data_IF_322734245995
#
_entry.id   IF_322734245995
#
_cell.length_a   1.000
_cell.length_b   1.000
_cell.length_c   1.000
_cell.angle_alpha   90.00
_cell.angle_beta   90.00
_cell.angle_gamma   90.00
#
_symmetry.space_group_name_H-M   'P 1'
#
loop_
_entity.id
_entity.type
_entity.pdbx_description
1 polymer ?
#
# COMPACT_ATOMS: atom_id res chain seq x y z
N UNK A 1 14.37 20.17 6.59
CA UNK A 1 13.03 19.13 7.42
C UNK A 1 12.89 18.09 6.18
N UNK A 2 11.98 18.66 5.35
CA UNK A 2 11.71 17.80 4.06
C UNK A 2 12.76 16.25 3.77
N UNK A 3 13.77 17.03 3.29
CA UNK A 3 14.52 15.53 2.96
C UNK A 3 14.66 14.73 4.41
N UNK A 4 14.78 15.22 5.86
CA UNK A 4 14.75 13.95 6.63
C UNK A 4 13.30 13.28 6.65
N UNK A 5 12.22 14.26 6.42
CA UNK A 5 11.21 13.47 6.72
C UNK A 5 11.15 12.00 5.36
N UNK A 6 12.03 12.37 4.29
CA UNK A 6 12.53 11.61 3.24
C UNK A 6 13.21 10.38 3.47
N UNK A 7 14.16 10.92 4.05
CA UNK A 7 14.91 9.86 4.48
C UNK A 7 13.96 9.23 5.74
N UNK A 8 13.34 9.82 6.52
CA UNK A 8 12.87 8.70 7.45
C UNK A 8 11.80 8.18 6.71
N UNK A 9 10.83 8.27 6.03
CA UNK A 9 10.46 7.54 5.33
C UNK A 9 10.63 6.00 4.18
N UNK A 10 12.32 6.30 4.16
CA UNK A 10 12.90 5.70 3.15
C UNK A 10 13.13 4.84 4.14
N UNK A 11 13.35 4.72 5.71
CA UNK A 11 13.68 3.50 6.52
C UNK A 11 13.31 2.30 6.29
N UNK A 12 11.83 2.25 5.58
CA UNK A 12 10.99 1.20 5.69
C UNK A 12 10.01 1.04 6.92
N UNK A 13 9.42 0.26 7.42
CA UNK A 13 8.57 -0.14 8.28
C UNK A 13 9.68 -0.07 9.52
N UNK A 14 10.30 -1.60 9.68
CA UNK A 14 11.51 -1.91 10.38
C UNK A 14 12.31 -1.01 10.61
N UNK A 15 12.49 0.03 9.73
CA UNK A 15 13.52 1.01 10.28
C UNK A 15 12.83 2.06 11.47
N UNK A 16 11.94 2.65 10.40
CA UNK A 16 10.76 3.48 11.30
C UNK A 16 10.50 2.62 12.59
N UNK A 17 10.35 1.29 12.84
CA UNK A 17 9.84 1.35 14.01
C UNK A 17 10.89 1.33 15.09
N UNK A 18 12.34 0.65 14.65
CA UNK A 18 13.57 0.28 15.72
C UNK A 18 13.82 2.65 15.44
N UNK A 19 13.95 3.16 14.73
CA UNK A 19 13.80 4.56 15.19
C UNK A 19 13.24 5.09 16.17
N UNK A 20 11.47 5.19 16.18
CA UNK A 20 10.31 5.71 16.94
C UNK A 20 11.18 4.63 18.56
N UNK A 21 11.56 3.41 18.57
CA UNK A 21 11.51 2.64 19.67
C UNK A 21 13.27 3.49 20.39
N UNK A 22 14.21 3.82 20.03
CA UNK A 22 15.21 4.65 19.93
C UNK A 22 15.00 6.04 20.44
N UNK A 23 14.13 6.55 19.90
CA UNK A 23 13.50 7.81 20.56
C UNK A 23 12.98 7.98 21.58
N UNK A 24 11.87 6.89 21.82
CA UNK A 24 11.04 6.25 22.99
C UNK A 24 11.96 6.28 23.97
N UNK A 25 13.29 5.64 24.07
CA UNK A 25 14.11 5.48 24.79
C UNK A 25 14.96 5.90 25.51
N UNK A 26 15.42 7.13 24.63
CA UNK A 26 16.38 8.10 24.81
C UNK A 26 15.55 8.94 25.49
N UNK A 27 14.36 9.74 24.84
CA UNK A 27 13.74 10.37 25.75
C UNK A 27 13.21 9.96 27.21
N UNK A 28 12.55 8.57 27.60
CA UNK A 28 12.78 8.23 28.92
C UNK A 28 13.69 8.28 29.34
N UNK A 29 15.08 7.60 29.32
CA UNK A 29 16.35 8.32 30.15
C UNK A 29 16.91 9.42 30.05
N UNK A 30 16.56 10.42 29.21
CA UNK A 30 17.04 11.78 29.23
C UNK A 30 16.35 12.20 30.30
N UNK A 31 14.36 12.32 30.68
CA UNK A 31 13.71 12.34 31.04
C UNK A 31 14.22 12.32 33.00
N UNK A 32 14.08 10.44 33.13
CA UNK A 32 14.92 10.24 34.27
C UNK A 32 16.00 11.23 35.02
N UNK A 33 16.94 11.10 34.18
CA UNK A 33 18.42 11.85 34.59
C UNK A 33 18.54 12.75 34.93
N UNK A 34 17.32 13.84 33.85
CA UNK A 34 17.19 15.11 34.44
C UNK A 34 16.19 15.49 35.41
N UNK A 35 15.56 15.02 36.49
CA UNK A 35 14.57 14.36 37.10
C UNK A 35 15.21 13.78 38.44
N UNK A 36 15.15 14.75 39.69
CA UNK A 36 15.35 14.00 40.77
C UNK A 36 13.87 13.40 41.52
N UNK A 37 13.73 12.76 40.89
CA UNK A 37 12.16 12.11 41.55
C UNK A 37 12.54 11.18 42.87
N UNK A 38 12.04 11.79 43.76
CA UNK A 38 12.38 11.35 45.16
C UNK A 38 10.42 10.70 45.43
N UNK A 39 9.52 10.91 44.42
CA UNK A 39 8.38 10.18 45.01
C UNK A 39 8.52 8.94 44.66
N UNK A 40 6.89 8.38 45.29
CA UNK A 40 7.10 6.89 45.04
C UNK A 40 5.61 7.03 44.42
N UNK A 41 5.60 5.81 43.15
CA UNK A 41 4.47 5.64 42.62
C UNK A 41 3.78 4.01 42.61
N UNK A 42 2.44 3.84 43.45
CA UNK A 42 1.80 2.45 43.73
C UNK A 42 1.30 2.12 42.61
N UNK A 43 1.44 0.55 42.65
CA UNK A 43 1.14 -0.01 41.24
C UNK A 43 -0.29 0.35 40.56
N UNK A 44 -1.35 0.87 41.55
CA UNK A 44 -2.53 1.16 40.59
C UNK A 44 -1.98 2.44 40.02
N UNK A 45 -1.70 3.79 40.49
CA UNK A 45 -1.42 4.77 39.60
C UNK A 45 -0.30 4.60 38.57
N UNK A 46 0.42 4.14 38.92
CA UNK A 46 1.31 3.53 37.88
C UNK A 46 0.64 2.69 36.25
N UNK A 47 -0.13 1.56 36.82
CA UNK A 47 -0.93 0.95 35.74
C UNK A 47 -1.76 2.05 34.80
N UNK A 48 -2.33 2.78 35.68
CA UNK A 48 -3.23 4.23 34.92
C UNK A 48 -1.81 4.89 33.77
N UNK A 49 -0.95 5.50 34.40
CA UNK A 49 0.07 5.63 33.55
C UNK A 49 0.39 5.48 32.39
N UNK A 50 0.40 3.76 32.76
CA UNK A 50 1.23 3.22 31.27
C UNK A 50 -0.15 2.89 30.25
N UNK A 51 -1.34 3.38 30.65
CA UNK A 51 -2.69 3.27 29.55
C UNK A 51 -2.70 5.00 29.48
N UNK A 52 -2.65 5.71 29.91
CA UNK A 52 -2.24 7.28 29.42
C UNK A 52 -1.39 7.36 28.46
N UNK A 53 0.19 6.71 28.88
CA UNK A 53 0.96 6.67 27.59
C UNK A 53 0.90 6.08 26.39
N UNK A 54 0.24 4.59 26.48
CA UNK A 54 -0.59 4.05 25.25
C UNK A 54 -1.29 5.02 24.14
N UNK A 55 -2.18 5.70 25.21
CA UNK A 55 -3.06 6.69 24.48
C UNK A 55 -2.25 8.30 23.76
N UNK A 56 -1.22 8.56 24.21
CA UNK A 56 -0.27 9.44 23.83
C UNK A 56 0.31 8.82 22.24
N UNK A 57 0.61 7.70 22.83
CA UNK A 57 1.65 6.91 21.15
C UNK A 57 0.73 6.54 20.64
N UNK A 58 -1.11 5.71 21.10
CA UNK A 58 -1.55 6.05 19.47
C UNK A 58 -2.60 7.23 19.42
N UNK A 59 -2.27 8.21 19.84
CA UNK A 59 -2.64 9.65 19.26
C UNK A 59 -1.39 9.90 18.79
N UNK A 60 -0.05 10.02 18.74
CA UNK A 60 0.64 10.61 17.85
C UNK A 60 0.99 9.96 16.46
N UNK A 61 0.38 8.67 16.29
CA UNK A 61 0.29 7.39 14.92
C UNK A 61 -1.21 8.22 14.43
N UNK A 62 -2.06 9.47 15.34
CA UNK A 62 -2.93 9.63 14.08
C UNK A 62 -2.55 10.97 13.50
N UNK A 63 -1.48 11.56 13.85
CA UNK A 63 -0.48 12.71 13.18
C UNK A 63 -0.65 12.14 11.95
N UNK A 64 -0.17 10.90 11.66
CA UNK A 64 0.76 10.47 10.58
C UNK A 64 -0.31 10.14 9.62
N UNK A 65 -1.56 10.27 9.44
CA UNK A 65 -3.04 10.08 8.84
C UNK A 65 -3.00 11.24 8.57
N UNK A 66 -2.08 12.30 8.01
CA UNK A 66 -2.32 13.95 7.73
C UNK A 66 -0.92 13.73 6.71
N UNK A 67 -0.03 12.64 6.36
CA UNK A 67 1.03 12.66 6.06
C UNK A 67 0.93 12.42 4.48
N UNK A 68 0.08 12.26 3.71
CA UNK A 68 -0.19 11.88 2.73
C UNK A 68 -0.46 13.25 2.02
N UNK A 69 -1.62 13.89 2.44
CA UNK A 69 -1.93 16.12 2.39
C UNK A 69 -0.68 16.69 2.59
N UNK A 70 0.44 16.25 3.59
CA UNK A 70 1.79 17.17 4.04
C UNK A 70 2.72 16.90 2.97
N UNK A 71 2.62 15.50 2.30
CA UNK A 71 3.75 15.60 1.14
C UNK A 71 3.06 16.21 0.51
N UNK A 72 1.76 16.23 -0.53
CA UNK A 72 1.19 16.72 -1.77
C UNK A 72 1.47 18.49 -0.95
N UNK A 73 1.54 18.97 -0.26
CA UNK A 73 1.03 20.66 0.22
C UNK A 73 2.78 21.23 0.59
N UNK A 74 3.87 19.92 0.65
CA UNK A 74 5.14 19.93 0.86
C UNK A 74 5.59 21.35 2.60
N UNK A 75 4.82 20.28 3.51
CA UNK A 75 5.17 20.30 4.31
C UNK A 75 5.08 19.12 5.81
N UNK A 76 5.66 18.14 4.38
CA UNK A 76 5.55 16.60 5.33
C UNK A 76 6.46 16.47 6.91
N UNK A 77 8.03 17.35 6.79
CA UNK A 77 8.22 17.35 7.96
C UNK A 77 8.10 18.31 8.99
N UNK A 78 6.95 18.73 9.18
CA UNK A 78 6.70 19.40 9.99
C UNK A 78 5.45 18.25 10.87
N UNK A 79 4.85 17.17 10.53
CA UNK A 79 3.78 16.07 10.18
C UNK A 79 4.77 15.26 11.39
N UNK A 80 6.36 14.97 10.55
CA UNK A 80 7.35 13.89 10.98
C UNK A 80 7.75 14.38 12.30
N UNK A 81 8.04 15.57 12.53
CA UNK A 81 8.64 16.18 13.34
C UNK A 81 7.84 16.07 14.59
N UNK A 82 5.88 16.83 14.23
CA UNK A 82 5.64 16.44 15.67
C UNK A 82 5.02 14.92 16.67
N UNK A 83 5.18 14.01 14.99
CA UNK A 83 5.43 12.64 15.52
C UNK A 83 6.37 12.31 16.64
N UNK A 84 7.25 12.89 16.05
CA UNK A 84 8.44 12.59 16.84
C UNK A 84 8.98 12.93 18.08
N UNK A 85 8.37 14.44 18.26
CA UNK A 85 8.06 15.30 19.63
C UNK A 85 6.61 14.66 20.43
N UNK A 86 5.76 13.91 19.75
CA UNK A 86 4.81 13.23 20.37
C UNK A 86 5.50 11.75 21.15
N UNK A 87 6.23 11.41 20.39
CA UNK A 87 6.94 10.20 20.73
C UNK A 87 8.22 10.32 21.98
N UNK A 88 8.73 11.46 21.90
CA UNK A 88 9.71 11.39 22.94
C UNK A 88 9.28 12.12 24.04
N UNK A 89 7.48 12.97 23.93
CA UNK A 89 7.06 12.97 25.18
C UNK A 89 6.38 11.98 26.26
N UNK A 90 5.94 10.41 25.05
CA UNK A 90 5.24 10.12 25.46
C UNK A 90 6.50 8.92 26.63
N UNK A 91 7.30 8.99 25.80
CA UNK A 91 8.70 8.12 26.34
C UNK A 91 9.34 8.68 27.68
N UNK A 92 9.26 10.13 27.43
CA UNK A 92 9.74 10.76 28.67
C UNK A 92 8.65 10.75 30.29
N UNK A 93 7.81 10.62 29.92
CA UNK A 93 6.60 10.51 30.87
C UNK A 93 6.89 9.07 30.84
N UNK A 94 6.92 7.75 30.63
CA UNK A 94 6.86 7.03 30.83
C UNK A 94 8.46 6.45 31.60
N UNK A 95 9.41 6.90 31.02
CA UNK A 95 10.58 6.82 32.01
C UNK A 95 10.54 7.53 33.54
N UNK A 96 9.83 8.53 33.75
CA UNK A 96 9.50 9.69 34.66
C UNK A 96 8.16 8.15 35.50
N UNK A 97 7.03 8.08 35.56
CA UNK A 97 6.86 6.68 35.89
C UNK A 97 7.16 5.57 36.58
N UNK A 98 8.10 5.19 35.13
CA UNK A 98 8.51 3.94 35.75
C UNK A 98 9.69 3.89 36.92
N UNK A 99 10.80 5.19 36.97
CA UNK A 99 11.66 5.38 37.64
C UNK A 99 10.72 5.70 39.00
N UNK A 100 9.79 6.46 39.03
CA UNK A 100 8.94 6.49 40.41
C UNK A 100 8.86 5.39 41.15
N UNK A 101 8.36 4.06 40.05
CA UNK A 101 7.98 2.81 40.89
C UNK A 101 8.87 2.15 40.42
N UNK A 102 9.72 1.99 40.42
CA UNK A 102 11.13 1.13 40.85
C UNK A 102 11.51 1.96 41.65
N UNK A 103 11.31 3.23 42.14
CA UNK A 103 11.86 3.28 43.91
C UNK A 103 10.21 3.30 45.12
N UNK A 104 9.41 2.87 44.73
CA UNK A 104 8.39 2.16 45.26
C UNK A 104 9.02 0.90 45.41
N UNK A 105 8.82 -0.03 44.29
CA UNK A 105 9.19 -1.57 44.60
C UNK A 105 10.23 -2.12 45.02
N UNK A 106 11.62 -1.11 44.75
CA UNK A 106 13.01 -1.49 44.67
C UNK A 106 13.92 -0.83 45.27
N UNK A 107 13.77 0.40 45.96
CA UNK A 107 14.24 1.59 45.99
C UNK A 107 15.10 2.11 45.39
N UNK A 108 15.15 1.96 43.94
CA UNK A 108 16.21 2.69 43.16
C UNK A 108 15.26 2.90 41.99
N UNK A 109 16.07 3.99 41.51
CA UNK A 109 15.41 4.61 40.15
C UNK A 109 16.03 3.79 39.14
N UNK A 110 17.37 3.17 39.14
CA UNK A 110 18.04 2.46 38.46
C UNK A 110 17.41 1.61 37.42
N UNK A 111 16.12 0.68 37.54
CA UNK A 111 15.41 -0.12 36.79
C UNK A 111 14.01 0.53 35.83
N UNK A 112 14.05 1.96 36.07
CA UNK A 112 13.43 2.81 35.02
C UNK A 112 13.31 1.89 33.27
N UNK A 113 14.10 1.02 33.09
CA UNK A 113 14.50 0.75 31.90
C UNK A 113 13.64 -0.74 31.26
N UNK A 114 13.42 -0.92 32.80
CA UNK A 114 12.25 -2.50 32.69
C UNK A 114 10.85 -1.70 31.64
N UNK A 115 10.46 -1.01 31.82
CA UNK A 115 9.25 -0.52 31.13
C UNK A 115 9.49 -0.28 29.64
N UNK A 116 10.21 -0.32 29.25
CA UNK A 116 10.72 -0.35 27.67
C UNK A 116 10.39 -1.73 26.89
N UNK A 117 10.85 -2.81 28.13
CA UNK A 117 10.45 -4.20 27.57
C UNK A 117 9.18 -4.49 28.23
N UNK A 118 8.59 -4.65 27.05
CA UNK A 118 6.81 -5.26 27.50
C UNK A 118 7.01 -6.19 28.68
N UNK A 119 7.64 -7.53 28.45
CA UNK A 119 7.72 -8.74 29.42
C UNK A 119 8.16 -8.11 30.76
N UNK A 120 9.30 -7.13 31.00
CA UNK A 120 9.75 -6.92 31.44
C UNK A 120 9.30 -5.84 33.01
N UNK A 121 8.48 -4.83 31.89
CA UNK A 121 7.11 -4.09 32.50
C UNK A 121 6.62 -4.69 33.37
N UNK A 122 5.98 -6.09 33.30
CA UNK A 122 5.43 -6.97 34.32
C UNK A 122 5.96 -7.06 35.38
N UNK A 123 7.05 -6.93 35.41
CA UNK A 123 8.12 -6.93 37.27
C UNK A 123 7.85 -5.65 37.89
N UNK A 124 7.99 -4.37 36.90
CA UNK A 124 7.50 -3.47 37.47
C UNK A 124 6.30 -3.28 38.11
N UNK A 125 5.22 -3.87 37.46
CA UNK A 125 4.01 -3.64 37.40
C UNK A 125 3.51 -4.67 38.70
N UNK A 126 3.87 -5.74 38.60
CA UNK A 126 3.56 -6.83 39.66
C UNK A 126 3.99 -6.32 41.23
N UNK A 127 5.70 -6.29 41.37
CA UNK A 127 6.11 -6.02 42.14
C UNK A 127 5.50 -5.35 43.68
N UNK A 128 5.89 -6.00 44.69
CA UNK A 128 5.40 -5.37 46.14
C UNK A 128 6.15 -3.99 46.20
N UNK A 129 4.85 -2.98 47.10
CA UNK A 129 5.78 -1.79 47.74
C UNK A 129 6.56 -2.08 48.72
N UNK A 130 7.51 -1.14 48.83
CA UNK A 130 8.35 -1.30 50.21
C UNK A 130 7.07 -0.51 50.96
N UNK A 131 6.97 0.42 51.20
CA UNK A 131 6.30 1.08 51.98
C UNK A 131 4.69 0.49 52.00
N UNK A 132 4.16 -0.39 52.66
CA UNK A 132 2.54 -0.88 52.56
C UNK A 132 2.18 0.22 52.88
N UNK A 133 1.11 0.65 52.33
CA UNK A 133 0.38 2.21 52.76
C UNK A 133 -0.88 1.19 53.59
N UNK A 134 -1.72 1.73 54.54
CA UNK A 134 -2.62 0.38 54.87
C UNK A 134 -3.50 1.21 54.49
N UNK A 135 -4.20 0.88 53.90
CA UNK A 135 -5.24 0.76 53.20
C UNK A 135 -6.78 0.48 53.49
N UNK A 136 -7.33 1.16 54.21
CA UNK A 136 -8.87 0.72 55.05
C UNK A 136 -9.60 0.61 53.07
N UNK A 137 -10.78 0.12 53.71
CA UNK A 137 -11.64 -0.02 52.34
C UNK A 137 -12.04 0.49 51.78
N UNK A 138 -12.21 2.01 52.00
CA UNK A 138 -11.67 3.32 50.91
C UNK A 138 -10.90 2.96 49.85
N UNK A 139 -9.36 2.66 50.31
CA UNK A 139 -8.75 2.31 49.29
C UNK A 139 -8.27 1.72 48.24
N UNK A 140 -9.67 0.59 48.98
CA UNK A 140 -9.68 -0.29 47.56
C UNK A 140 -10.19 -0.42 46.67
N UNK A 141 -11.81 0.72 46.61
CA UNK A 141 -12.80 0.86 45.38
C UNK A 141 -11.54 1.85 44.99
N UNK A 142 -11.23 3.18 45.55
CA UNK A 142 -10.24 3.95 45.30
C UNK A 142 -9.11 2.81 43.48
N UNK A 143 -8.25 2.19 44.43
CA UNK A 143 -7.87 1.30 43.44
C UNK A 143 -8.21 0.64 42.44
N UNK A 144 -9.32 -0.20 42.71
CA UNK A 144 -9.96 -0.50 41.65
C UNK A 144 -10.69 0.36 40.64
N UNK A 145 -11.38 1.44 40.86
CA UNK A 145 -11.48 2.77 39.84
C UNK A 145 -10.46 2.99 39.19
N UNK A 146 -9.45 3.03 39.22
CA UNK A 146 -7.48 3.44 38.82
C UNK A 146 -7.70 2.56 37.74
N UNK A 147 -7.50 1.40 38.35
CA UNK A 147 -7.42 0.00 37.08
C UNK A 147 -8.63 -0.22 36.26
N UNK A 148 -9.55 0.16 36.55
CA UNK A 148 -10.86 -0.17 35.60
C UNK A 148 -10.58 1.58 34.09
N UNK A 149 -10.26 2.81 35.19
CA UNK A 149 -9.65 3.56 34.19
C UNK A 149 -8.66 3.57 33.43
N UNK A 150 -7.77 2.92 34.12
CA UNK A 150 -6.61 2.34 33.14
C UNK A 150 -6.99 1.47 32.12
N UNK A 151 -7.54 0.20 31.96
CA UNK A 151 -8.64 -0.71 31.23
C UNK A 151 -9.25 0.24 30.29
N UNK A 152 -9.60 1.13 30.22
CA UNK A 152 -11.03 2.05 29.15
C UNK A 152 -9.73 2.86 28.68
N UNK A 153 -8.65 3.65 29.29
CA UNK A 153 -7.28 4.22 28.37
C UNK A 153 -6.79 3.30 27.38
N UNK A 154 -6.43 1.90 27.79
CA UNK A 154 -6.08 1.16 26.82
C UNK A 154 -6.86 0.82 25.26
N UNK A 155 -7.91 0.40 26.01
CA UNK A 155 -9.55 -0.13 25.06
C UNK A 155 -9.46 0.88 23.95
N UNK A 156 -9.10 2.42 24.78
CA UNK A 156 -9.16 3.80 23.65
C UNK A 156 -8.18 3.59 23.04
N UNK A 157 -7.17 3.63 23.09
CA UNK A 157 -6.08 3.60 22.00
C UNK A 157 -5.96 2.60 21.36
N UNK A 158 -6.76 1.13 21.66
CA UNK A 158 -6.81 0.51 20.75
C UNK A 158 -7.48 0.62 19.43
N UNK A 159 -8.95 0.94 19.70
CA UNK A 159 -9.93 1.53 19.48
C UNK A 159 -9.47 2.82 17.87
N UNK A 160 -8.59 3.33 18.76
CA UNK A 160 -8.16 4.23 17.85
C UNK A 160 -7.24 3.40 16.75
N UNK A 161 -6.65 2.90 17.34
CA UNK A 161 -5.61 2.66 16.37
C UNK A 161 -6.20 1.35 14.64
N UNK A 162 -7.25 0.80 15.18
CA UNK A 162 -8.26 0.32 14.42
C UNK A 162 -9.16 0.97 14.14
N UNK A 163 -9.54 2.31 14.24
CA UNK A 163 -10.24 3.06 13.37
C UNK A 163 -9.60 3.45 12.60
N UNK A 164 -8.03 3.96 12.78
CA UNK A 164 -7.37 4.86 11.82
C UNK A 164 -7.15 3.68 10.64
N UNK A 165 -7.08 2.00 10.88
CA UNK A 165 -7.05 1.06 10.12
C UNK A 165 -7.62 0.80 9.08
N UNK A 166 -9.16 1.34 9.44
CA UNK A 166 -10.42 1.29 9.15
C UNK A 166 -10.85 2.38 7.68
N UNK A 167 -10.18 3.97 8.47
CA UNK A 167 -10.46 5.00 7.94
C UNK A 167 -9.07 4.49 6.96
N UNK A 168 -8.16 4.75 7.12
CA UNK A 168 -7.17 4.04 5.57
C UNK A 168 -7.60 2.80 4.39
N UNK A 169 -8.30 2.13 5.07
CA UNK A 169 -8.79 1.34 3.82
C UNK A 169 -10.37 1.76 3.29
N UNK A 170 -10.77 2.70 4.17
CA UNK A 170 -12.30 3.20 4.04
C UNK A 170 -11.69 4.04 2.38
N UNK A 171 -10.45 5.07 2.92
CA UNK A 171 -10.10 6.23 1.97
C UNK A 171 -9.63 5.17 0.86
N UNK A 172 -8.65 4.48 0.96
CA UNK A 172 -8.60 3.65 -0.16
C UNK A 172 -9.59 2.96 -1.10
N UNK A 173 -10.87 2.79 -0.77
CA UNK A 173 -12.19 2.33 -1.02
C UNK A 173 -13.43 4.06 -1.90
N UNK A 174 -13.58 4.94 -0.82
CA UNK A 174 -14.07 6.19 -1.42
C UNK A 174 -13.75 7.15 -2.49
N UNK A 175 -12.06 7.22 -2.23
CA UNK A 175 -11.38 7.72 -3.54
C UNK A 175 -12.08 7.23 -4.94
N UNK A 176 -12.37 6.76 -5.23
CA UNK A 176 -13.09 6.35 -6.27
C UNK A 176 -14.61 6.70 -6.65
N UNK A 177 -14.96 7.61 -5.68
CA UNK A 177 -16.23 7.86 -6.08
C UNK A 177 -16.78 8.96 -6.06
N UNK A 178 -15.42 10.23 -5.28
CA UNK A 178 -15.66 11.47 -6.25
C UNK A 178 -15.31 11.86 -7.54
N UNK A 179 -14.70 11.45 -8.47
CA UNK A 179 -14.59 12.26 -9.33
C UNK A 179 -16.02 12.05 -10.53
N UNK A 180 -16.86 10.95 -10.36
CA UNK A 180 -17.68 10.74 -11.43
C UNK A 180 -18.69 12.38 -11.13
N UNK A 181 -18.41 13.80 -11.39
CA UNK A 181 -18.92 14.83 -12.33
C UNK A 181 -18.27 15.37 -12.90
N UNK A 182 -18.31 15.19 -14.68
CA UNK A 182 -18.00 16.06 -15.47
C UNK A 182 -16.71 15.81 -16.23
N UNK A 183 -16.81 15.15 -17.47
CA UNK A 183 -16.08 15.07 -18.10
C UNK A 183 -16.84 14.49 -19.68
N UNK A 184 -17.01 15.36 -20.21
CA UNK A 184 -17.73 15.35 -21.79
C UNK A 184 -16.10 15.16 -22.86
N UNK A 185 -16.79 13.85 -23.26
CA UNK A 185 -15.07 13.20 -24.06
C UNK A 185 -15.40 13.99 -25.17
N UNK A 186 -14.27 14.81 -26.00
CA UNK A 186 -13.37 15.41 -27.14
C UNK A 186 -12.62 14.70 -27.40
N UNK A 187 -12.59 13.41 -28.65
CA UNK A 187 -11.87 12.84 -29.09
C UNK A 187 -11.17 13.53 -29.86
N UNK A 188 -9.90 13.15 -29.74
CA UNK A 188 -8.89 14.53 -30.15
C UNK A 188 -7.65 12.82 -30.84
N UNK A 189 -7.67 12.64 -32.17
CA UNK A 189 -6.75 12.02 -32.56
C UNK A 189 -5.49 12.44 -33.05
N UNK A 190 -4.79 11.52 -32.19
CA UNK A 190 -3.14 11.72 -32.23
C UNK A 190 -2.48 11.09 -33.18
N UNK A 191 -2.58 11.65 -34.22
CA UNK A 191 -1.27 11.01 -35.90
C UNK A 191 -0.04 10.83 -35.29
N UNK A 192 0.21 9.64 -35.78
CA UNK A 192 1.97 9.45 -35.26
C UNK A 192 2.54 10.27 -36.04
N UNK A 193 4.01 10.56 -35.86
CA UNK A 193 4.60 11.07 -36.90
C UNK A 193 5.51 9.27 -37.66
N UNK A 194 5.37 9.68 -39.24
CA UNK A 194 6.16 8.30 -40.09
C UNK A 194 7.79 8.60 -39.50
N UNK A 195 8.21 7.21 -39.36
CA UNK A 195 9.84 7.15 -39.20
C UNK A 195 10.25 7.52 -40.79
N UNK A 196 11.11 8.28 -41.08
CA UNK A 196 12.15 8.41 -42.27
C UNK A 196 13.17 7.47 -42.43
N UNK A 197 13.30 6.55 -43.11
CA UNK A 197 14.15 5.82 -43.54
C UNK A 197 15.68 6.55 -43.86
N UNK A 198 16.84 6.50 -43.77
CA UNK A 198 17.93 6.88 -44.16
C UNK A 198 18.65 5.95 -44.56
N UNK A 199 18.54 5.74 -45.60
CA UNK A 199 19.77 5.25 -46.65
C UNK A 199 21.28 5.47 -46.66
N UNK A 200 22.09 4.66 -46.41
CA UNK A 200 23.67 4.30 -46.33
C UNK A 200 23.87 4.54 -47.40
N UNK A 201 24.90 5.83 -48.16
CA UNK A 201 25.94 5.86 -49.05
C UNK A 201 27.29 6.86 -48.61
N UNK A 202 28.59 5.80 -48.73
CA UNK A 202 29.84 6.50 -48.55
C UNK A 202 29.83 7.24 -49.69
N UNK A 203 30.76 8.71 -49.59
CA UNK A 203 32.09 8.75 -49.90
C UNK A 203 32.78 9.68 -49.30
N UNK A 204 34.19 9.21 -48.95
CA UNK A 204 35.24 9.22 -48.88
C UNK A 204 35.85 11.08 -48.87
N UNK A 205 36.50 11.36 -47.90
CA UNK A 205 38.06 12.15 -47.65
C UNK A 205 37.86 13.47 -48.67
N UNK A 206 38.47 14.58 -47.77
CA UNK A 206 39.06 15.31 -48.53
C UNK A 206 39.36 16.72 -48.03
N UNK A 207 40.56 16.75 -47.33
CA UNK A 207 41.58 17.84 -46.66
C UNK A 207 41.70 19.32 -47.09
N UNK A 208 41.32 19.93 -45.92
CA UNK A 208 42.57 20.82 -45.74
C UNK A 208 42.44 22.35 -45.70
N UNK A 209 43.27 22.61 -44.46
CA UNK A 209 43.54 23.91 -43.87
C UNK A 209 43.72 24.93 -44.46
N UNK A 210 42.80 26.39 -43.96
CA UNK A 210 43.69 27.37 -43.15
C UNK A 210 43.10 28.85 -43.17
N UNK A 211 43.32 29.40 -42.22
CA UNK A 211 43.47 31.08 -41.94
C UNK A 211 42.67 32.21 -41.71
N UNK A 212 42.80 32.40 -40.83
CA UNK A 212 42.84 33.95 -40.18
C UNK A 212 42.30 35.12 -40.94
N UNK A 213 42.04 35.61 -39.58
CA UNK A 213 41.55 37.56 -40.15
C UNK A 213 40.62 37.61 -40.31
N UNK A 214 39.53 38.26 -39.26
CA UNK A 214 39.43 40.09 -38.58
C UNK A 214 38.51 40.49 -39.41
N UNK A 215 37.00 40.98 -38.74
CA UNK A 215 36.71 42.28 -38.49
C UNK A 215 35.81 42.77 -38.19
N UNK A 216 35.93 43.61 -37.31
CA UNK A 216 34.38 43.89 -36.76
C UNK A 216 33.44 44.81 -37.45
N UNK A 217 31.98 44.99 -37.13
CA UNK A 217 31.06 45.59 -37.18
C UNK A 217 30.10 45.77 -36.63
N UNK A 218 29.50 47.23 -35.59
CA UNK A 218 28.25 47.26 -34.51
C UNK A 218 26.98 46.53 -34.82
N UNK A 219 26.77 46.56 -33.63
CA UNK A 219 25.25 46.50 -32.90
C UNK A 219 23.87 46.98 -33.96
N UNK A 220 22.65 46.26 -33.78
CA UNK A 220 22.44 47.07 -31.96
C UNK A 220 21.49 45.54 -31.39
N UNK A 221 21.48 46.12 -30.06
CA UNK A 221 20.77 45.89 -28.70
C UNK A 221 19.37 46.14 -29.33
N UNK A 222 18.48 44.98 -29.33
CA UNK A 222 17.31 45.18 -28.87
C UNK A 222 16.76 44.56 -27.54
N UNK A 223 16.74 45.29 -26.49
CA UNK A 223 16.25 44.80 -25.19
C UNK A 223 14.80 44.47 -25.35
N UNK A 224 14.54 42.78 -25.34
CA UNK A 224 12.93 42.38 -24.92
C UNK A 224 13.19 42.18 -23.70
N UNK A 225 12.12 43.18 -23.11
CA UNK A 225 11.77 42.86 -21.66
C UNK A 225 10.54 42.33 -21.76
N UNK A 226 11.15 41.00 -20.85
CA UNK A 226 10.04 39.70 -20.67
C UNK A 226 9.62 40.25 -19.63
N UNK A 227 8.27 40.55 -19.45
CA UNK A 227 7.63 40.51 -18.76
C UNK A 227 7.07 39.01 -18.14
N UNK A 228 7.30 39.08 -16.69
CA UNK A 228 7.33 38.46 -15.51
C UNK A 228 5.44 38.48 -15.55
N UNK A 229 4.93 38.27 -16.70
CA UNK A 229 3.66 37.01 -15.87
C UNK A 229 3.47 36.16 -14.82
N UNK A 230 3.06 36.76 -13.73
CA UNK A 230 2.81 36.08 -12.69
C UNK A 230 1.33 35.52 -12.75
N UNK A 231 0.95 34.70 -13.60
CA UNK A 231 -0.08 33.62 -13.44
C UNK A 231 0.54 32.57 -12.41
N UNK A 232 -0.28 32.56 -11.20
CA UNK A 232 -0.63 31.59 -10.33
C UNK A 232 -0.45 30.13 -10.92
N UNK A 233 0.55 29.51 -11.24
CA UNK A 233 1.09 28.27 -11.23
C UNK A 233 1.34 27.71 -9.87
N UNK A 234 0.25 27.69 -9.09
CA UNK A 234 -0.02 26.75 -7.90
C UNK A 234 1.30 25.84 -8.30
N UNK A 235 2.55 25.58 -7.35
CA UNK A 235 3.31 25.34 -7.47
C UNK A 235 2.84 23.97 -8.08
N UNK A 236 3.60 22.80 -8.77
CA UNK A 236 3.73 21.26 -9.06
C UNK A 236 4.63 20.76 -8.36
N UNK A 237 4.11 20.43 -7.33
CA UNK A 237 5.24 19.38 -6.44
C UNK A 237 6.35 18.57 -7.36
N UNK A 238 7.62 18.91 -7.65
CA UNK A 238 8.47 17.82 -7.86
C UNK A 238 8.65 16.93 -7.22
N UNK A 239 8.36 15.59 -7.61
CA UNK A 239 8.49 14.59 -6.93
C UNK A 239 9.27 13.63 -7.02
N UNK A 240 10.10 14.11 -8.41
CA UNK A 240 11.04 13.25 -8.82
C UNK A 240 12.60 12.57 -7.54
N UNK A 241 12.82 14.01 -6.72
CA UNK A 241 13.71 13.60 -5.39
C UNK A 241 12.70 12.73 -4.87
N UNK A 242 11.77 12.28 -4.52
CA UNK A 242 11.58 10.83 -3.71
C UNK A 242 11.42 9.77 -4.70
N UNK A 243 10.93 10.40 -5.90
CA UNK A 243 11.04 8.69 -6.89
C UNK A 243 12.09 8.40 -6.76
N UNK A 244 13.09 9.31 -6.99
CA UNK A 244 14.58 9.34 -6.85
C UNK A 244 15.25 7.80 -5.62
N UNK A 245 14.52 8.68 -4.74
CA UNK A 245 15.30 7.95 -3.46
C UNK A 245 14.73 6.51 -3.70
N UNK A 246 13.43 6.08 -3.88
CA UNK A 246 12.63 4.79 -4.00
C UNK A 246 13.78 4.16 -4.93
N UNK A 247 13.96 4.61 -6.10
CA UNK A 247 15.05 3.76 -7.21
C UNK A 247 15.92 3.26 -6.27
N UNK A 248 16.40 4.00 -5.69
CA UNK A 248 18.24 4.03 -5.32
C UNK A 248 18.29 3.21 -3.84
N UNK A 249 16.89 2.82 -3.28
CA UNK A 249 16.51 1.85 -2.39
C UNK A 249 16.06 0.62 -2.54
N UNK A 250 15.46 0.20 -3.79
CA UNK A 250 15.03 -0.93 -4.46
C UNK A 250 16.26 -1.75 -4.54
N UNK A 251 16.36 -3.06 -4.34
CA UNK A 251 17.69 -3.83 -4.95
C UNK A 251 17.60 -4.29 -6.27
N UNK A 252 18.15 -4.07 -7.30
CA UNK A 252 18.04 -4.69 -8.35
C UNK A 252 19.80 -5.32 -8.61
N UNK A 253 19.78 -6.27 -9.58
CA UNK A 253 18.48 -7.07 -10.03
C UNK A 253 17.56 -8.00 -9.23
N UNK A 254 16.40 -8.04 -8.75
CA UNK A 254 15.82 -8.86 -8.04
C UNK A 254 14.56 -9.95 -8.38
N UNK A 255 15.34 -11.26 -8.16
CA UNK A 255 14.28 -12.32 -9.41
C UNK A 255 12.61 -12.31 -8.26
N UNK A 256 11.80 -12.29 -9.35
CA UNK A 256 10.41 -12.09 -8.56
C UNK A 256 9.80 -13.21 -8.81
N UNK A 257 9.88 -14.27 -10.20
CA UNK A 257 9.84 -15.22 -10.56
C UNK A 257 10.88 -16.04 -11.04
N UNK A 258 10.44 -16.89 -11.43
CA UNK A 258 11.33 -18.06 -12.34
C UNK A 258 11.47 -17.72 -13.86
N UNK A 259 9.82 -16.65 -14.26
CA UNK A 259 9.98 -15.96 -15.54
C UNK A 259 10.18 -14.66 -15.72
N UNK A 260 10.44 -13.64 -14.22
CA UNK A 260 10.44 -12.15 -14.01
C UNK A 260 11.43 -12.28 -13.43
N UNK A 261 12.58 -11.41 -13.73
CA UNK A 261 13.27 -10.64 -12.75
C UNK A 261 13.77 -8.66 -12.97
N UNK A 262 13.31 -8.24 -11.67
CA UNK A 262 13.42 -6.83 -12.03
C UNK A 262 15.31 -6.06 -12.27
N UNK A 263 14.94 -5.60 -13.25
CA UNK A 263 16.30 -5.34 -13.54
C UNK A 263 16.94 -4.08 -13.09
N UNK A 264 15.92 -2.89 -13.83
CA UNK A 264 16.11 -1.29 -13.64
C UNK A 264 14.77 -1.08 -12.88
N UNK A 265 14.99 0.16 -12.08
CA UNK A 265 14.53 1.21 -11.87
C UNK A 265 14.45 2.47 -12.33
N UNK A 266 13.51 3.33 -12.57
CA UNK A 266 14.06 4.36 -12.97
C UNK A 266 12.98 5.75 -12.74
N UNK A 267 13.01 7.05 -12.22
CA UNK A 267 12.38 7.86 -11.66
C UNK A 267 12.48 9.05 -12.71
N UNK A 268 11.22 9.67 -13.66
CA UNK A 268 10.60 10.21 -14.08
C UNK A 268 9.73 11.36 -14.02
N UNK A 269 9.76 13.01 -13.50
CA UNK A 269 9.03 13.95 -12.92
C UNK A 269 7.85 13.26 -11.82
N UNK A 270 7.19 12.89 -12.35
CA UNK A 270 5.43 11.95 -11.68
C UNK A 270 5.85 10.36 -12.08
N UNK A 271 6.45 9.76 -12.68
CA UNK A 271 6.68 8.23 -12.83
C UNK A 271 7.95 7.81 -12.18
N UNK A 272 7.23 6.38 -11.88
CA UNK A 272 8.20 5.22 -11.51
C UNK A 272 8.29 4.43 -12.72
N UNK A 273 8.88 4.04 -13.07
CA UNK A 273 9.48 3.15 -14.15
C UNK A 273 10.11 1.71 -13.76
N UNK A 274 9.24 0.38 -13.47
CA UNK A 274 10.41 -0.66 -13.47
C UNK A 274 10.20 -1.16 -15.00
N UNK A 275 11.82 -1.63 -14.68
CA UNK A 275 12.26 -2.57 -15.81
C UNK A 275 12.18 -3.97 -15.84
N UNK A 276 11.57 -5.17 -16.36
CA UNK A 276 11.09 -6.78 -15.74
C UNK A 276 11.91 -7.07 -17.36
N UNK A 277 13.14 -7.85 -17.32
CA UNK A 277 13.99 -9.17 -18.03
C UNK A 277 12.59 -10.64 -17.99
N UNK A 278 12.17 -10.67 -18.86
CA UNK A 278 11.69 -11.53 -19.53
C UNK A 278 12.38 -12.77 -19.60
N UNK A 279 12.45 -14.22 -19.15
CA UNK A 279 13.59 -15.44 -19.28
C UNK A 279 12.55 -16.27 -20.69
N UNK A 280 11.27 -15.96 -20.83
CA UNK A 280 10.77 -16.52 -21.83
C UNK A 280 10.88 -16.02 -22.92
N UNK A 281 10.97 -17.13 -24.14
CA UNK A 281 11.23 -16.76 -25.36
C UNK A 281 9.46 -16.38 -26.01
N UNK A 282 8.70 -16.87 -25.87
CA UNK A 282 7.33 -17.18 -26.03
C UNK A 282 6.59 -16.34 -25.14
N UNK A 283 7.05 -15.47 -24.16
CA UNK A 283 5.75 -14.19 -23.74
C UNK A 283 5.70 -13.50 -24.68
N UNK A 284 4.58 -12.96 -24.36
CA UNK A 284 3.49 -11.97 -25.14
C UNK A 284 2.57 -10.99 -24.22
N UNK A 285 2.53 -10.24 -24.05
CA UNK A 285 2.10 -9.39 -23.85
C UNK A 285 0.68 -9.02 -23.91
N UNK A 286 -0.07 -10.04 -23.91
CA UNK A 286 -1.45 -9.98 -23.78
C UNK A 286 -2.23 -9.37 -22.98
N UNK A 287 -3.83 -8.96 -23.44
CA UNK A 287 -4.25 -8.41 -23.05
C UNK A 287 -5.40 -9.17 -21.64
N UNK A 288 -5.18 -10.23 -20.88
CA UNK A 288 -4.71 -10.92 -20.03
C UNK A 288 -3.59 -10.54 -19.02
N UNK A 289 -3.01 -10.67 -19.75
CA UNK A 289 -1.37 -10.33 -18.94
C UNK A 289 -1.48 -8.74 -18.57
N UNK A 290 -1.72 -7.93 -19.18
CA UNK A 290 -2.05 -6.05 -19.05
C UNK A 290 -3.21 -6.28 -18.05
N UNK A 291 -4.25 -7.10 -18.03
CA UNK A 291 -5.55 -7.18 -16.63
C UNK A 291 -4.77 -7.65 -15.18
N UNK A 292 -3.92 -8.66 -15.69
CA UNK A 292 -3.23 -8.50 -14.65
C UNK A 292 -2.43 -7.90 -13.68
N UNK A 293 -0.94 -7.61 -14.78
CA UNK A 293 -0.73 -6.32 -14.19
C UNK A 293 -1.30 -4.78 -13.85
N UNK A 294 -2.50 -4.56 -14.05
CA UNK A 294 -3.15 -3.68 -14.01
C UNK A 294 -4.14 -4.14 -12.74
N UNK A 295 -4.41 -5.22 -12.48
CA UNK A 295 -4.91 -5.58 -11.28
C UNK A 295 -3.99 -5.29 -10.02
N UNK A 296 -2.90 -6.32 -10.13
CA UNK A 296 -1.82 -5.96 -9.08
C UNK A 296 -1.63 -4.79 -8.47
N UNK A 297 -1.30 -4.37 -9.89
CA UNK A 297 -1.13 -2.29 -9.95
C UNK A 297 -2.21 -1.41 -8.95
N UNK A 298 -3.50 -1.39 -9.33
CA UNK A 298 -4.53 -0.77 -8.98
C UNK A 298 -5.31 -1.18 -7.79
N UNK A 299 -4.70 -3.01 -7.39
CA UNK A 299 -5.32 -3.80 -5.88
C UNK A 299 -5.57 -2.82 -4.77
N UNK A 300 -6.86 -2.53 -3.88
CA UNK A 300 -6.49 -1.93 -2.35
C UNK A 300 -5.35 -2.08 -1.82
N UNK A 301 -5.07 -3.54 -2.15
CA UNK A 301 -4.06 -4.39 -1.62
C UNK A 301 -2.71 -4.06 -1.56
N UNK A 302 -2.36 -3.21 -2.89
CA UNK A 302 -1.17 -2.67 -3.54
C UNK A 302 -0.69 -1.48 -3.02
N UNK A 303 -0.21 -1.04 -1.66
CA UNK A 303 -0.53 0.40 -0.89
C UNK A 303 0.87 0.85 -1.37
N UNK A 304 0.78 1.42 -2.28
CA UNK A 304 1.76 1.99 -3.03
C UNK A 304 1.39 3.88 -2.42
N UNK A 305 2.14 5.04 -1.90
CA UNK A 305 1.60 6.03 -1.58
C UNK A 305 1.70 6.62 -2.64
N UNK A 306 2.39 6.23 -4.20
CA UNK A 306 2.59 6.69 -5.11
C UNK A 306 1.14 6.94 -5.84
N UNK A 307 0.16 6.16 -5.78
CA UNK A 307 -1.30 6.16 -6.33
C UNK A 307 -2.18 7.16 -5.26
N UNK A 308 -1.68 7.39 -3.99
CA UNK A 308 -2.45 8.52 -2.86
C UNK A 308 -1.86 9.97 -3.73
N UNK A 309 -0.75 9.75 -4.15
CA UNK A 309 -0.27 11.25 -4.95
C UNK A 309 -0.41 11.42 -5.72
N UNK A 310 -1.09 10.70 -6.56
CA UNK A 310 -1.28 10.53 -8.32
C UNK A 310 -0.37 10.50 -8.89
N UNK A 311 0.50 9.78 -8.58
CA UNK A 311 1.93 9.43 -9.68
C UNK A 311 1.26 8.22 -10.29
N UNK A 312 2.09 8.20 -11.42
CA UNK A 312 2.03 7.19 -12.55
C UNK A 312 3.14 5.79 -12.39
N UNK A 313 3.02 4.39 -11.98
CA UNK A 313 3.69 3.44 -12.28
C UNK A 313 3.53 2.89 -13.36
N UNK A 314 4.89 2.66 -13.94
CA UNK A 314 4.82 1.95 -15.26
C UNK A 314 5.83 0.43 -15.05
N UNK A 315 5.48 -0.14 -15.82
CA UNK A 315 6.28 -1.33 -15.51
C UNK A 315 6.42 -1.91 -17.61
N UNK A 316 7.83 -1.40 -17.94
CA UNK A 316 8.09 -2.17 -19.22
C UNK A 316 8.78 -3.61 -19.21
N UNK A 317 8.20 -4.45 -19.82
CA UNK A 317 8.87 -5.52 -20.24
C UNK A 317 10.13 -6.06 -21.19
N UNK A 318 11.03 -6.53 -21.07
CA UNK A 318 12.23 -6.81 -22.08
C UNK A 318 12.72 -8.31 -21.68
N UNK A 319 12.98 -8.68 -23.03
CA UNK A 319 13.42 -10.06 -22.98
C UNK A 319 14.78 -10.28 -22.67
N UNK A 320 15.52 -11.28 -22.80
CA UNK A 320 16.95 -10.94 -22.40
C UNK A 320 18.04 -10.99 -23.18
N UNK A 321 17.73 -10.38 -23.87
CA UNK A 321 18.60 -9.31 -24.89
C UNK A 321 18.28 -7.87 -24.47
N UNK A 322 17.24 -7.54 -24.18
CA UNK A 322 16.66 -6.25 -23.35
C UNK A 322 15.93 -5.52 -24.63
N UNK A 323 15.38 -6.45 -25.66
CA UNK A 323 14.26 -5.71 -26.07
C UNK A 323 13.13 -5.77 -25.63
N UNK A 324 12.10 -4.61 -26.24
CA UNK A 324 11.09 -4.06 -25.45
C UNK A 324 10.11 -5.45 -25.98
N UNK A 325 8.95 -5.71 -25.04
CA UNK A 325 7.97 -6.93 -25.09
C UNK A 325 6.70 -6.13 -24.97
N UNK A 326 6.82 -5.06 -23.96
CA UNK A 326 5.72 -4.04 -24.49
C UNK A 326 5.95 -3.41 -22.56
N UNK A 327 4.77 -2.27 -22.26
CA UNK A 327 4.39 -2.18 -21.21
C UNK A 327 3.40 -1.82 -20.89
N UNK A 328 2.86 -1.52 -19.38
CA UNK A 328 1.87 -1.27 -18.92
C UNK A 328 2.16 -0.44 -17.86
N UNK A 329 1.31 0.63 -17.74
CA UNK A 329 0.88 1.75 -16.95
C UNK A 329 -0.26 2.22 -16.27
N UNK A 330 -0.02 2.52 -14.33
CA UNK A 330 -1.26 2.72 -13.90
C UNK A 330 -0.61 3.96 -13.54
N UNK A 331 -2.38 4.64 -13.19
CA UNK A 331 -2.30 5.74 -12.06
C UNK A 331 -3.81 5.75 -11.69
N UNK A 332 -3.86 6.17 -10.74
CA UNK A 332 -5.18 6.59 -10.28
C UNK A 332 -6.69 6.58 -11.35
N UNK A 333 -6.56 7.45 -12.17
CA UNK A 333 -7.91 7.14 -13.32
C UNK A 333 -7.45 6.95 -14.56
N UNK A 334 -6.32 5.61 -14.71
CA UNK A 334 -6.20 4.65 -15.42
C UNK A 334 -6.42 3.67 -14.39
N UNK A 335 -6.49 3.42 -13.43
CA UNK A 335 -7.27 2.16 -12.48
C UNK A 335 -9.00 2.09 -12.70
N UNK A 336 -9.16 3.31 -12.25
CA UNK A 336 -10.96 4.00 -12.29
C UNK A 336 -11.11 3.42 -13.91
N UNK A 337 -10.74 3.85 -14.96
CA UNK A 337 -11.04 3.67 -16.31
C UNK A 337 -10.66 1.94 -16.36
N UNK A 338 -9.98 1.39 -16.40
CA UNK A 338 -9.45 0.07 -16.27
C UNK A 338 -10.45 -1.13 -15.65
N UNK A 339 -11.05 -0.62 -14.54
CA UNK A 339 -11.90 -1.04 -13.29
C UNK A 339 -13.14 -1.54 -13.91
N UNK A 340 -13.68 -0.26 -14.90
CA UNK A 340 -14.98 -0.22 -15.71
C UNK A 340 -14.95 -0.77 -16.76
N UNK A 341 -13.69 -0.67 -17.71
CA UNK A 341 -13.61 -1.33 -18.66
C UNK A 341 -13.90 -3.01 -18.90
N UNK A 342 -12.88 -3.13 -17.35
CA UNK A 342 -12.95 -5.02 -17.26
C UNK A 342 -13.85 -5.43 -16.96
N UNK A 343 -14.98 -4.65 -15.81
CA UNK A 343 -16.70 -5.24 -15.60
C UNK A 343 -17.09 -5.35 -16.96
N UNK A 344 -16.86 -4.49 -17.49
CA UNK A 344 -18.10 -4.65 -18.93
C UNK A 344 -17.53 -6.08 -19.83
N UNK A 345 -15.62 -5.78 -20.05
CA UNK A 345 -15.72 -6.90 -20.81
C UNK A 345 -15.87 -8.66 -20.30
N UNK A 346 -16.22 -8.63 -19.01
CA UNK A 346 -16.79 -9.79 -18.33
C UNK A 346 -18.21 -9.70 -18.17
N UNK A 347 -18.66 -8.86 -18.23
CA UNK A 347 -20.41 -9.10 -18.61
C UNK A 347 -20.85 -9.45 -19.83
N UNK A 348 -20.09 -8.77 -20.92
CA UNK A 348 -19.61 -9.36 -22.49
C UNK A 348 -19.50 -10.47 -22.65
N UNK A 349 -18.46 -11.16 -22.15
CA UNK A 349 -17.57 -12.09 -22.03
C UNK A 349 -18.83 -13.41 -21.55
N UNK A 350 -19.82 -13.07 -20.34
CA UNK A 350 -20.48 -13.80 -19.49
C UNK A 350 -21.49 -13.85 -20.69
N UNK A 351 -22.51 -12.75 -21.60
CA UNK A 351 -22.97 -12.94 -22.45
C UNK A 351 -22.23 -13.78 -23.65
N UNK A 352 -21.39 -13.52 -24.34
CA UNK A 352 -21.03 -14.22 -25.33
C UNK A 352 -20.74 -16.12 -24.73
N UNK A 353 -20.63 -16.65 -23.81
CA UNK A 353 -20.63 -17.64 -23.60
C UNK A 353 -22.17 -18.42 -22.85
N UNK A 354 -23.30 -17.59 -22.59
CA UNK A 354 -24.25 -17.81 -22.86
C UNK A 354 -25.03 -17.76 -24.50
N UNK A 355 -24.66 -17.11 -25.27
CA UNK A 355 -24.88 -17.12 -27.24
C UNK A 355 -24.29 -18.23 -27.56
N UNK A 356 -22.93 -18.65 -26.90
CA UNK A 356 -22.35 -19.86 -27.45
C UNK A 356 -23.54 -21.28 -27.08
N UNK A 357 -23.52 -21.23 -26.26
CA UNK A 357 -24.46 -22.40 -25.38
C UNK A 357 -25.98 -22.96 -26.17
N UNK A 358 -26.63 -21.60 -26.77
CA UNK A 358 -28.01 -21.69 -27.28
C UNK A 358 -27.75 -22.28 -28.31
N UNK A 359 -26.61 -22.43 -29.25
CA UNK A 359 -26.41 -23.13 -30.04
C UNK A 359 -25.50 -24.46 -30.40
N UNK A 360 -24.97 -24.83 -28.86
CA UNK A 360 -24.64 -26.08 -29.03
C UNK A 360 -24.42 -26.28 -27.50
N UNK A 361 -25.51 -27.36 -26.96
CA UNK A 361 -25.33 -27.48 -25.43
C UNK A 361 -24.07 -28.79 -25.33
N UNK A 362 -23.24 -28.52 -24.73
CA UNK A 362 -22.27 -28.84 -24.56
C UNK A 362 -22.33 -29.73 -23.20
N UNK A 363 -23.38 -30.60 -23.32
CA UNK A 363 -22.97 -31.91 -22.12
C UNK A 363 -22.27 -32.72 -22.00
N UNK A 364 -21.05 -32.54 -20.80
CA UNK A 364 -20.13 -33.70 -20.48
C UNK A 364 -20.42 -34.76 -20.34
N UNK A 365 -19.67 -35.71 -20.47
CA UNK A 365 -20.03 -37.00 -20.51
C UNK A 365 -20.75 -37.48 -18.68
N UNK A 366 -20.96 -36.75 -17.81
CA UNK A 366 -21.60 -36.67 -16.62
C UNK A 366 -23.12 -36.47 -16.46
N UNK A 367 -23.24 -35.82 -17.82
CA UNK A 367 -24.90 -35.52 -17.99
C UNK A 367 -24.92 -34.04 -17.35
N UNK A 368 -23.66 -33.09 -16.82
CA UNK A 368 -23.48 -31.74 -16.70
C UNK A 368 -23.61 -30.77 -17.49
N UNK A 369 -24.54 -30.10 -18.09
CA UNK A 369 -24.94 -29.01 -19.20
C UNK A 369 -24.56 -27.85 -18.68
N UNK A 370 -23.73 -26.87 -18.90
CA UNK A 370 -23.43 -25.40 -18.56
C UNK A 370 -24.77 -24.55 -19.39
N UNK A 371 -25.79 -24.23 -18.93
CA UNK A 371 -26.47 -23.64 -18.97
C UNK A 371 -26.97 -21.83 -19.77
N UNK A 372 -26.02 -21.00 -18.81
CA UNK A 372 -25.96 -20.01 -18.96
C UNK A 372 -24.33 -19.42 -18.20
N UNK A 373 -23.65 -18.49 -18.30
CA UNK A 373 -22.75 -17.20 -17.11
C UNK A 373 -23.75 -15.85 -17.06
N UNK A 374 -23.30 -15.37 -16.06
CA UNK A 374 -23.66 -14.14 -15.94
C UNK A 374 -22.40 -13.61 -14.63
N UNK A 375 -21.95 -12.36 -15.13
CA UNK A 375 -21.08 -11.92 -14.01
C UNK A 375 -21.76 -10.33 -13.47
N UNK A 376 -21.12 -10.73 -11.94
CA UNK A 376 -21.75 -9.20 -11.42
C UNK A 376 -20.64 -9.35 -9.99
N UNK A 377 -20.52 -7.92 -9.69
CA UNK A 377 -20.09 -7.63 -8.44
C UNK A 377 -18.57 -8.22 -8.28
N UNK A 378 -17.52 -8.68 -9.44
CA UNK A 378 -16.11 -8.91 -9.44
C UNK A 378 -16.41 -10.78 -9.16
N UNK A 379 -17.75 -11.32 -9.41
CA UNK A 379 -18.48 -12.56 -9.42
C UNK A 379 -18.49 -13.13 -10.91
N UNK A 380 -17.62 -14.20 -11.09
CA UNK A 380 -18.60 -14.61 -12.53
C UNK A 380 -19.20 -16.01 -12.19
N UNK A 381 -20.28 -16.17 -12.61
CA UNK A 381 -21.33 -17.20 -12.20
C UNK A 381 -21.54 -18.18 -13.51
N UNK A 382 -21.29 -19.38 -13.40
CA UNK A 382 -21.56 -20.49 -14.33
C UNK A 382 -22.63 -21.10 -13.69
N UNK A 383 -23.84 -21.32 -14.42
CA UNK A 383 -25.03 -21.97 -14.35
C UNK A 383 -25.06 -23.81 -14.96
N UNK A 384 -25.17 -24.57 -13.87
CA UNK A 384 -24.87 -25.88 -14.88
C UNK A 384 -26.78 -26.36 -14.43
N UNK A 385 -26.71 -27.19 -15.13
CA UNK A 385 -27.73 -28.30 -14.78
C UNK A 385 -27.34 -29.75 -14.80
N UNK A 386 -27.85 -30.21 -13.54
CA UNK A 386 -26.83 -31.57 -12.99
C UNK A 386 -28.40 -32.56 -13.08
N UNK A 387 -28.07 -34.12 -13.39
CA UNK A 387 -28.70 -35.08 -13.27
C UNK A 387 -29.54 -35.66 -11.61
N UNK A 388 -28.34 -35.10 -10.50
CA UNK A 388 -28.60 -35.54 -9.23
C UNK A 388 -28.18 -34.65 -8.24
N UNK A 389 -28.32 -34.33 -7.26
CA UNK A 389 -28.26 -33.14 -6.04
C UNK A 389 -26.42 -33.15 -6.18
N UNK A 390 -25.63 -32.28 -5.47
CA UNK A 390 -24.20 -32.27 -5.78
C UNK A 390 -24.15 -33.35 -4.12
N UNK A 391 -23.53 -34.03 -4.28
CA UNK A 391 -22.78 -34.55 -3.12
C UNK A 391 -21.55 -33.65 -2.49
N UNK A 392 -21.32 -33.76 -0.93
CA UNK A 392 -20.66 -32.78 0.19
C UNK A 392 -19.27 -33.45 -0.91
N UNK A 393 -18.76 -34.46 -1.40
CA UNK A 393 -17.61 -34.59 -1.53
C UNK A 393 -17.52 -34.72 -3.04
N UNK A 394 -18.52 -34.75 -3.77
CA UNK A 394 -18.14 -33.80 -5.03
C UNK A 394 -18.25 -32.41 -5.31
N UNK A 395 -18.29 -31.74 -4.64
CA UNK A 395 -18.75 -30.46 -4.39
C UNK A 395 -17.12 -29.91 -3.65
N UNK A 396 -16.51 -30.82 -2.74
CA UNK A 396 -14.88 -30.26 -2.40
C UNK A 396 -14.13 -31.00 -3.66
N UNK A 397 -13.85 -31.73 -4.32
CA UNK A 397 -13.46 -32.20 -5.85
C UNK A 397 -13.71 -31.22 -6.67
N UNK A 398 -14.76 -31.10 -7.20
CA UNK A 398 -14.94 -29.55 -7.74
C UNK A 398 -14.34 -28.40 -7.35
N UNK A 399 -14.23 -28.02 -5.94
CA UNK A 399 -12.98 -26.89 -5.72
C UNK A 399 -11.77 -27.11 -5.66
N UNK A 400 -11.70 -28.15 -5.53
CA UNK A 400 -10.46 -29.10 -5.80
C UNK A 400 -9.67 -28.36 -7.35
N UNK A 401 -10.49 -29.00 -8.26
CA UNK A 401 -10.40 -29.36 -9.51
C UNK A 401 -10.39 -27.94 -10.05
N UNK A 402 -11.25 -26.92 -10.06
CA UNK A 402 -11.00 -25.78 -10.24
C UNK A 402 -9.96 -24.78 -9.73
N UNK A 403 -9.59 -24.77 -8.36
CA UNK A 403 -8.47 -24.25 -7.73
C UNK A 403 -7.30 -24.72 -8.39
N UNK A 404 -7.23 -26.06 -9.14
CA UNK A 404 -6.12 -26.36 -9.77
C UNK A 404 -6.19 -25.84 -11.65
N UNK A 405 -7.14 -25.23 -11.96
CA UNK A 405 -7.27 -25.01 -13.23
C UNK A 405 -6.57 -23.59 -13.67
N UNK A 406 -5.62 -23.13 -14.33
CA UNK A 406 -4.90 -22.52 -14.80
C UNK A 406 -5.78 -21.51 -15.19
N UNK A 407 -6.74 -21.21 -15.87
CA UNK A 407 -7.11 -20.09 -16.23
C UNK A 407 -8.45 -19.74 -14.65
N UNK A 408 -8.74 -20.36 -14.46
CA UNK A 408 -9.71 -20.17 -12.91
C UNK A 408 -8.14 -18.98 -11.94
N UNK A 409 -7.31 -19.84 -11.85
CA UNK A 409 -5.86 -19.23 -10.96
C UNK A 409 -5.39 -17.91 -11.63
N UNK A 410 -5.76 -17.79 -12.74
CA UNK A 410 -5.73 -16.27 -13.32
C UNK A 410 -6.58 -15.27 -12.82
N UNK A 411 -8.20 -15.75 -13.22
CA UNK A 411 -8.93 -15.25 -12.15
C UNK A 411 -9.38 -14.79 -10.82
N UNK A 412 -8.86 -15.57 -9.92
CA UNK A 412 -8.90 -15.51 -8.86
C UNK A 412 -7.68 -14.74 -8.39
N UNK A 413 -6.05 -14.72 -9.11
CA UNK A 413 -5.40 -13.72 -8.95
C UNK A 413 -5.28 -12.02 -9.66
N UNK A 414 -6.75 -11.57 -10.26
CA UNK A 414 -7.07 -10.35 -10.55
C UNK A 414 -8.22 -10.30 -9.87
N UNK A 415 -8.83 -10.95 -8.16
CA UNK A 415 -9.42 -10.66 -7.65
C UNK A 415 -10.62 -11.43 -8.00
N UNK A 416 -11.02 -11.97 -9.28
CA UNK A 416 -12.54 -12.44 -8.91
C UNK A 416 -12.80 -13.78 -8.26
N UNK A 417 -14.17 -13.46 -8.12
CA UNK A 417 -14.84 -14.88 -7.46
C UNK A 417 -15.28 -15.70 -8.86
N UNK A 418 -15.17 -16.68 -8.72
CA UNK A 418 -16.09 -17.79 -9.50
C UNK A 418 -17.13 -18.57 -8.75
N UNK A 419 -18.08 -18.46 -9.12
CA UNK A 419 -19.93 -18.90 -8.26
C UNK A 419 -20.29 -19.97 -9.20
N UNK A 420 -20.31 -21.59 -8.84
CA UNK A 420 -20.95 -22.41 -9.70
C UNK A 420 -22.02 -22.62 -9.34
N UNK A 421 -23.44 -22.21 -9.72
CA UNK A 421 -24.85 -22.65 -9.16
C UNK A 421 -25.41 -23.70 -10.38
N UNK A 422 -25.61 -25.00 -9.39
CA UNK A 422 -26.58 -25.91 -9.96
C UNK A 422 -27.88 -26.02 -9.96
N UNK A 423 -28.54 -26.54 -10.52
CA UNK A 423 -29.90 -26.95 -10.31
C UNK A 423 -30.08 -27.73 -11.26
N UNK A 424 -31.33 -29.02 -10.52
CA UNK A 424 -31.59 -29.84 -11.41
C UNK A 424 -32.80 -29.61 -12.61
N UNK A 425 -32.97 -30.65 -13.36
CA UNK A 425 -33.75 -30.68 -14.32
C UNK A 425 -35.13 -29.56 -14.60
N UNK A 426 -35.62 -30.30 -13.43
CA UNK A 426 -37.09 -29.49 -12.55
C UNK A 426 -36.96 -28.68 -11.76
N UNK A 427 -35.30 -27.53 -12.34
CA UNK A 427 -35.09 -26.19 -11.78
C UNK A 427 -35.20 -26.04 -10.71
N UNK A 428 -35.04 -26.97 -9.86
CA UNK A 428 -34.70 -27.07 -8.12
C UNK A 428 -32.80 -27.18 -7.76
N UNK A 429 -32.73 -26.05 -6.82
CA UNK A 429 -31.22 -26.08 -6.71
C UNK A 429 -30.92 -27.50 -6.35
N UNK A 430 -29.18 -27.25 -6.80
CA UNK A 430 -28.91 -28.72 -6.98
C UNK A 430 -27.84 -28.82 -5.98
N UNK A 431 -27.09 -27.24 -5.89
CA UNK A 431 -25.63 -27.24 -4.73
C UNK A 431 -25.38 -25.53 -5.31
N UNK A 432 -24.72 -25.51 -4.94
CA UNK A 432 -23.75 -24.11 -4.93
C UNK A 432 -22.02 -24.13 -4.12
N UNK A 433 -21.26 -23.53 -5.61
CA UNK A 433 -19.64 -24.27 -4.71
C UNK A 433 -19.05 -22.51 -5.22
N UNK A 434 -18.33 -21.89 -4.36
CA UNK A 434 -17.79 -20.68 -4.58
C UNK A 434 -16.64 -20.85 -4.29
N UNK A 435 -15.70 -20.71 -5.53
CA UNK A 435 -14.43 -20.69 -5.94
C UNK A 435 -13.45 -19.40 -5.84
N UNK A 436 -13.00 -18.64 -4.73
CA UNK A 436 -12.15 -17.76 -4.42
C UNK A 436 -10.73 -18.01 -3.73
N UNK A 437 -10.12 -16.89 -3.97
CA UNK A 437 -8.85 -17.39 -3.63
C UNK A 437 -8.90 -17.60 -2.30
N UNK A 438 -9.16 -17.52 -0.92
CA UNK A 438 -9.69 -17.80 0.07
C UNK A 438 -10.35 -19.12 0.71
N UNK A 439 -10.92 -19.87 -0.65
CA UNK A 439 -11.66 -21.02 -0.71
C UNK A 439 -9.98 -21.82 -0.79
N UNK A 440 -9.63 -21.42 -2.28
CA UNK A 440 -8.45 -22.17 -2.97
C UNK A 440 -6.85 -22.22 -2.27
N UNK A 441 -7.02 -21.29 -0.90
CA UNK A 441 -5.66 -21.09 0.07
C UNK A 441 -6.29 -22.49 0.95
N UNK A 442 -7.30 -23.00 1.09
CA UNK A 442 -7.68 -23.93 1.90
C UNK A 442 -7.56 -25.64 1.94
N UNK A 443 -7.15 -25.60 0.00
CA UNK A 443 -7.34 -26.96 -0.43
C UNK A 443 -6.17 -27.38 -0.91
#
# INVERSE_FOLDING_TARGET
MEELAYQIMSLGETGTYMLVWAIFAASAGLAVAATKLEWKLHRAPYFLSLGFTFVLMAGSVSILTDLPTAIRDGYSGQIIGSYFVCTALAGGLLGIFSAARANDAYDTRGLWFLSIIPIANLFLLFAKSMTPKKTGSGGFIANAAIVFIGLMLFSTGRTMEKHLSEVASETAETGTTANNTGMTVKKTAQKQPAVQNIDSTNDTFGNAAKDAVSDTVDKPVSNTVSNSGSNGQAGRFDFEPMLKQIVLQTPVPQQLSDLMTLIRMEAEADRLISVYEISSTDFTLSESVMDFQMFNTCSPTSPTLLFELGLTRTNVFVDTEGKALGEVSANPALCEEWSTSFDKRMEEKAADETRQLSGNQQTTGDGVTLTHATYRDKTYIKHFTVPANLSEKTRRDMEKNWCQTPYVKAMLSIGLTLRLVSTLEDSKPAGDVVISKATCDQV
#
